data_IF_971602744432
#
_entry.id   IF_971602744432
#
_cell.length_a   1.000
_cell.length_b   1.000
_cell.length_c   1.000
_cell.angle_alpha   90.00
_cell.angle_beta   90.00
_cell.angle_gamma   90.00
#
_symmetry.space_group_name_H-M   'P 1'
#
loop_
_entity.id
_entity.type
_entity.pdbx_description
1 polymer ?
#
# COMPACT_ATOMS: atom_id res chain seq x y z
N UNK A 1 13.26 48.90 15.81
CA UNK A 1 12.33 48.53 16.32
C UNK A 1 10.98 49.01 15.61
N UNK A 2 10.04 48.10 15.38
CA UNK A 2 8.96 47.84 14.72
C UNK A 2 8.77 47.17 13.41
N UNK A 3 7.98 46.18 13.32
CA UNK A 3 7.57 44.87 12.38
C UNK A 3 6.50 45.46 11.23
N UNK A 4 6.85 45.04 10.20
CA UNK A 4 6.16 44.11 9.37
C UNK A 4 5.41 44.57 8.03
N UNK A 5 6.15 42.76 6.92
CA UNK A 5 5.08 42.22 6.20
C UNK A 5 4.92 43.05 4.62
N UNK A 6 5.98 42.81 3.72
CA UNK A 6 5.52 42.82 2.36
C UNK A 6 5.50 41.53 1.69
N UNK A 7 4.48 40.90 1.54
CA UNK A 7 4.24 39.71 0.99
C UNK A 7 3.70 40.01 0.08
N UNK A 8 4.37 39.76 -1.50
CA UNK A 8 4.67 39.56 -2.73
C UNK A 8 3.60 38.28 -2.66
N UNK A 9 2.45 38.70 -3.49
CA UNK A 9 1.72 37.54 -4.11
C UNK A 9 2.33 37.14 -5.32
N UNK A 10 2.68 35.92 -5.51
CA UNK A 10 3.27 35.10 -6.06
C UNK A 10 1.77 34.36 -6.88
N UNK A 11 1.89 34.81 -8.62
CA UNK A 11 1.07 34.08 -9.28
C UNK A 11 1.20 32.88 -9.69
N UNK A 12 0.66 31.99 -9.25
CA UNK A 12 0.66 30.54 -9.59
C UNK A 12 -0.73 30.34 -11.07
N UNK A 13 0.36 30.27 -11.85
CA UNK A 13 0.04 29.85 -13.44
C UNK A 13 -1.10 28.51 -13.22
N UNK A 14 -1.87 28.03 -12.81
CA UNK A 14 -1.90 26.85 -13.22
C UNK A 14 -3.31 26.66 -14.81
N UNK A 15 -2.24 26.48 -15.52
CA UNK A 15 -2.84 25.44 -16.72
C UNK A 15 -4.10 24.90 -16.57
N UNK A 16 -5.21 24.88 -16.69
CA UNK A 16 -6.21 24.25 -16.71
C UNK A 16 -6.27 23.57 -17.51
N UNK A 17 -6.15 22.40 -17.22
CA UNK A 17 -6.60 21.07 -18.16
C UNK A 17 -7.87 20.80 -17.83
N UNK A 18 -8.66 20.65 -19.40
CA UNK A 18 -10.31 21.27 -18.95
C UNK A 18 -10.82 19.47 -18.81
N UNK A 19 -11.95 19.49 -18.11
CA UNK A 19 -12.30 18.29 -17.62
C UNK A 19 -14.09 18.64 -18.65
N UNK A 20 -14.26 17.97 -19.22
CA UNK A 20 -15.25 18.17 -20.03
C UNK A 20 -16.80 18.34 -19.32
N UNK A 21 -17.71 19.69 -19.23
CA UNK A 21 -18.93 19.45 -18.51
C UNK A 21 -19.85 18.75 -19.55
N UNK A 22 -20.08 17.63 -18.52
CA UNK A 22 -21.50 17.13 -18.36
C UNK A 22 -22.52 17.67 -18.43
N UNK A 23 -23.47 18.69 -19.72
CA UNK A 23 -24.41 19.04 -19.29
C UNK A 23 -25.90 18.57 -19.24
N UNK A 24 -26.36 18.43 -18.40
CA UNK A 24 -27.31 17.73 -17.70
C UNK A 24 -28.20 18.74 -18.13
N UNK A 25 -29.87 18.22 -18.86
CA UNK A 25 -30.77 19.72 -18.87
C UNK A 25 -31.54 20.06 -17.72
N UNK A 26 -31.47 21.33 -17.32
CA UNK A 26 -32.30 21.59 -16.06
C UNK A 26 -33.75 21.63 -16.38
N UNK A 27 -34.22 20.94 -16.95
CA UNK A 27 -36.27 20.90 -17.03
C UNK A 27 -36.57 19.29 -16.64
N UNK A 28 -36.38 19.42 -14.53
CA UNK A 28 -37.60 18.76 -14.01
C UNK A 28 -37.27 19.31 -12.77
N UNK A 29 -37.23 20.06 -12.64
CA UNK A 29 -37.69 20.89 -11.21
C UNK A 29 -39.30 21.18 -11.29
N UNK A 30 -40.32 19.93 -10.83
CA UNK A 30 -41.46 20.40 -10.15
C UNK A 30 -41.62 20.30 -8.80
N UNK A 31 -41.44 21.19 -8.18
CA UNK A 31 -41.75 21.42 -6.54
C UNK A 31 -41.61 20.33 -5.61
N UNK A 32 -41.01 20.84 -4.47
CA UNK A 32 -41.06 20.28 -2.89
C UNK A 32 -41.91 20.38 -2.21
N UNK A 33 -43.62 19.96 -2.55
CA UNK A 33 -44.11 19.87 -1.86
C UNK A 33 -45.10 18.49 -2.26
N UNK A 34 -44.40 17.81 -3.03
CA UNK A 34 -45.02 16.70 -3.64
C UNK A 34 -44.23 15.50 -2.94
N UNK A 35 -43.67 15.63 -2.08
CA UNK A 35 -42.65 14.24 -1.76
C UNK A 35 -43.09 13.50 -0.12
N UNK A 36 -44.35 14.16 0.30
CA UNK A 36 -44.95 13.73 1.65
C UNK A 36 -46.24 13.12 1.68
N UNK A 37 -47.01 12.61 -0.07
CA UNK A 37 -47.85 11.94 0.18
C UNK A 37 -47.96 10.69 -1.15
N UNK A 38 -47.06 10.31 -1.25
CA UNK A 38 -46.64 9.31 -2.15
C UNK A 38 -47.09 7.99 -1.64
N UNK A 39 -47.60 6.90 -2.18
CA UNK A 39 -47.99 5.36 -1.66
C UNK A 39 -46.50 4.67 -1.47
N UNK A 40 -46.57 4.07 0.09
CA UNK A 40 -45.40 3.84 0.23
C UNK A 40 -45.46 2.13 -0.35
N UNK A 41 -45.11 1.91 -1.46
CA UNK A 41 -44.91 0.99 -2.36
C UNK A 41 -43.74 1.62 -3.24
N UNK A 42 -43.49 2.83 -3.37
CA UNK A 42 -42.30 3.81 -4.38
C UNK A 42 -41.35 3.75 -3.32
N UNK A 43 -41.10 3.50 -1.69
CA UNK A 43 -40.21 3.89 -1.30
C UNK A 43 -39.09 2.68 -0.88
N UNK A 44 -39.84 1.39 -1.52
CA UNK A 44 -38.90 0.22 -1.02
C UNK A 44 -37.70 0.12 -2.51
N UNK A 45 -38.48 0.88 -3.64
CA UNK A 45 -37.55 0.91 -4.70
C UNK A 45 -35.94 2.27 -5.15
N UNK A 46 -36.23 2.87 -4.33
CA UNK A 46 -35.84 4.27 -4.27
C UNK A 46 -34.11 3.78 -3.34
N UNK A 47 -34.57 2.94 -2.09
CA UNK A 47 -33.57 2.39 -1.27
C UNK A 47 -32.65 1.10 -1.96
N UNK A 48 -32.92 0.13 -2.93
CA UNK A 48 -32.54 -0.51 -3.47
C UNK A 48 -31.51 0.01 -4.86
N UNK A 49 -31.33 0.83 -5.05
CA UNK A 49 -30.51 1.62 -6.12
C UNK A 49 -29.66 2.53 -5.54
N UNK A 50 -29.28 2.52 -4.05
CA UNK A 50 -27.92 3.15 -4.12
C UNK A 50 -26.74 2.12 -3.82
N UNK A 51 -26.84 1.43 -5.30
CA UNK A 51 -25.23 0.72 -5.40
C UNK A 51 -24.38 1.36 -5.47
N UNK A 52 -22.98 1.46 -3.95
CA UNK A 52 -22.62 2.22 -4.26
C UNK A 52 -21.55 1.69 -4.76
N UNK A 53 -20.89 2.26 -6.18
CA UNK A 53 -19.75 2.00 -6.78
C UNK A 53 -18.67 0.67 -6.22
N UNK A 54 -18.59 -0.45 -6.55
CA UNK A 54 -18.01 -1.92 -5.80
C UNK A 54 -16.49 -1.17 -6.11
N UNK A 55 -15.89 0.01 -5.00
CA UNK A 55 -14.30 -0.07 -5.13
C UNK A 55 -13.74 -1.33 -4.88
N UNK A 56 -12.89 -2.39 -5.24
CA UNK A 56 -12.24 -3.45 -4.75
C UNK A 56 -11.71 -3.32 -3.28
N UNK A 57 -12.44 -3.58 -2.28
CA UNK A 57 -12.29 -3.86 -1.40
C UNK A 57 -10.38 -4.09 -1.38
N UNK A 58 -9.91 -3.08 -0.23
CA UNK A 58 -8.33 -3.19 -0.39
C UNK A 58 -7.85 -4.37 0.69
N UNK A 59 -8.04 -5.50 -0.13
CA UNK A 59 -7.37 -6.70 1.07
C UNK A 59 -5.92 -6.89 0.57
N UNK A 60 -5.34 -8.15 1.94
CA UNK A 60 -4.41 -9.04 1.66
C UNK A 60 -3.98 -9.42 0.06
N UNK A 61 -4.71 -10.46 -0.12
CA UNK A 61 -4.64 -10.79 -1.60
C UNK A 61 -4.52 -9.70 -2.78
N UNK A 62 -5.10 -8.45 -2.70
CA UNK A 62 -4.94 -7.52 -3.54
C UNK A 62 -3.34 -7.17 -3.34
N UNK A 63 -2.53 -7.12 -2.37
CA UNK A 63 -1.62 -6.48 -2.45
C UNK A 63 -0.65 -7.48 -2.24
N UNK A 64 -0.79 -8.72 -2.20
CA UNK A 64 0.05 -10.06 -2.69
C UNK A 64 -0.06 -10.06 -3.99
N UNK A 65 -1.12 -9.78 -5.16
CA UNK A 65 -1.43 -10.16 -6.48
C UNK A 65 -0.71 -9.16 -7.44
N UNK A 66 -0.64 -7.75 -6.72
CA UNK A 66 0.06 -6.15 -6.84
C UNK A 66 1.51 -6.94 -7.26
N UNK A 67 2.34 -7.36 -5.90
CA UNK A 67 3.51 -7.53 -5.55
C UNK A 67 3.79 -8.59 -6.72
N UNK A 68 3.38 -9.93 -6.92
CA UNK A 68 3.10 -10.70 -7.53
C UNK A 68 3.29 -10.81 -9.37
N UNK A 69 2.53 -9.71 -9.71
CA UNK A 69 2.79 -9.33 -10.86
C UNK A 69 3.93 -8.29 -10.89
N UNK A 70 4.38 -7.72 -10.24
CA UNK A 70 5.52 -6.59 -10.43
C UNK A 70 7.01 -6.98 -11.30
N UNK A 71 6.96 -6.46 -12.07
CA UNK A 71 7.66 -6.99 -13.17
C UNK A 71 9.52 -6.07 -12.63
N UNK A 72 8.98 -4.42 -11.80
CA UNK A 72 10.01 -4.12 -11.69
C UNK A 72 10.02 -3.97 -9.51
N UNK A 73 11.15 -3.82 -9.33
CA UNK A 73 11.50 -4.17 -7.51
C UNK A 73 10.98 -2.71 -7.15
N UNK A 74 11.18 -1.57 -7.84
CA UNK A 74 11.20 -0.46 -7.36
C UNK A 74 9.67 -0.21 -7.32
N UNK A 75 9.13 -0.10 -8.23
CA UNK A 75 7.62 -0.28 -8.25
C UNK A 75 6.97 -0.88 -7.44
N UNK A 76 7.98 -1.95 -6.97
CA UNK A 76 7.11 -3.12 -5.80
C UNK A 76 7.53 -2.78 -4.64
N UNK A 77 8.11 -2.25 -4.63
CA UNK A 77 9.08 -1.45 -3.42
C UNK A 77 7.82 -0.21 -2.64
N UNK A 78 7.88 0.57 -3.84
CA UNK A 78 7.06 1.58 -4.00
C UNK A 78 5.72 1.81 -3.53
N UNK A 79 4.64 0.50 -3.86
CA UNK A 79 3.75 0.22 -3.76
C UNK A 79 3.42 -0.35 -2.20
N UNK A 80 4.11 -0.97 -2.10
CA UNK A 80 4.40 -1.88 -0.40
C UNK A 80 4.40 -0.44 0.54
N UNK A 81 5.16 0.17 0.82
CA UNK A 81 5.70 1.42 1.02
C UNK A 81 4.31 2.47 0.75
N UNK A 82 3.49 2.62 0.51
CA UNK A 82 2.38 3.36 -0.01
C UNK A 82 1.10 2.94 0.50
N UNK A 83 0.95 1.43 0.76
CA UNK A 83 0.26 0.45 1.60
C UNK A 83 0.17 1.07 2.61
N UNK A 84 1.62 1.19 3.40
CA UNK A 84 1.47 1.32 4.79
C UNK A 84 1.44 2.74 5.31
N UNK A 85 1.98 3.80 4.39
CA UNK A 85 1.70 4.92 4.57
C UNK A 85 0.62 5.56 4.14
N UNK A 86 -0.50 5.04 3.57
CA UNK A 86 -1.97 5.39 3.43
C UNK A 86 -2.83 4.67 4.31
N UNK A 87 -2.20 3.88 5.33
CA UNK A 87 -3.26 3.01 6.92
C UNK A 87 -4.26 2.06 6.26
N UNK A 88 -4.09 1.49 4.81
CA UNK A 88 -5.59 1.20 4.38
C UNK A 88 -5.34 -0.31 5.06
N UNK A 89 -3.96 -1.01 4.83
CA UNK A 89 -4.04 -2.33 5.75
C UNK A 89 -2.54 -2.62 5.89
N UNK A 90 -2.93 -3.50 6.78
CA UNK A 90 -0.97 -3.79 8.06
C UNK A 90 -0.59 -5.09 6.79
N UNK A 91 0.60 -5.42 6.41
CA UNK A 91 0.68 -6.24 5.49
C UNK A 91 0.66 -7.73 6.34
N UNK A 92 0.76 -8.69 5.59
CA UNK A 92 0.42 -10.37 6.31
C UNK A 92 2.24 -10.59 5.63
N UNK A 93 1.99 -12.07 6.17
CA UNK A 93 3.15 -12.60 6.37
C UNK A 93 3.63 -13.04 5.00
N UNK A 94 2.78 -13.15 3.82
CA UNK A 94 2.97 -12.89 2.28
C UNK A 94 3.12 -11.78 1.49
N UNK A 95 2.95 -10.67 1.99
CA UNK A 95 3.31 -9.82 1.40
C UNK A 95 4.90 -9.23 1.56
N UNK A 96 5.16 -9.59 2.98
CA UNK A 96 6.15 -9.46 3.75
C UNK A 96 7.60 -10.06 2.67
N UNK A 97 7.11 -11.42 2.29
CA UNK A 97 7.90 -12.47 2.33
C UNK A 97 8.30 -12.26 0.75
N UNK A 98 7.47 -12.06 0.00
CA UNK A 98 7.04 -11.56 -1.76
C UNK A 98 7.88 -10.79 -1.66
N UNK A 99 7.90 -9.53 -1.06
CA UNK A 99 8.81 -8.19 -1.30
C UNK A 99 9.86 -8.42 -1.03
N UNK A 100 10.21 -9.13 0.16
CA UNK A 100 12.10 -9.68 0.32
C UNK A 100 11.76 -10.37 -0.80
N UNK A 101 11.58 -11.52 -1.58
CA UNK A 101 12.17 -12.39 -2.42
C UNK A 101 12.38 -11.35 -3.87
N UNK A 102 11.41 -10.34 -4.06
CA UNK A 102 11.30 -9.79 -4.73
C UNK A 102 12.94 -8.56 -5.06
N UNK A 103 13.17 -8.32 -4.16
CA UNK A 103 14.22 -7.06 -3.15
C UNK A 103 15.68 -8.45 -3.51
N UNK A 104 15.60 -9.79 -2.76
CA UNK A 104 16.91 -10.37 -3.14
C UNK A 104 16.81 -10.62 -4.42
N UNK A 105 16.08 -10.94 -5.33
CA UNK A 105 16.49 -11.36 -7.04
C UNK A 105 16.99 -10.02 -7.76
N UNK A 106 16.73 -8.70 -7.17
CA UNK A 106 16.99 -7.66 -7.91
C UNK A 106 18.37 -6.84 -6.92
N UNK A 107 19.11 -7.67 -5.65
CA UNK A 107 20.18 -6.94 -5.07
C UNK A 107 20.13 -6.21 -4.37
N UNK A 108 18.99 -5.90 -4.19
CA UNK A 108 18.01 -4.48 -3.35
C UNK A 108 18.42 -4.87 -1.55
N UNK A 109 19.60 -5.81 -1.19
CA UNK A 109 19.88 -6.32 -0.10
C UNK A 109 19.51 -5.42 1.17
N UNK A 110 19.92 -4.46 0.89
CA UNK A 110 19.73 -3.37 1.77
C UNK A 110 17.97 -3.21 2.46
N UNK A 111 17.26 -2.91 1.20
CA UNK A 111 15.84 -2.57 1.08
C UNK A 111 15.36 -3.68 2.22
N UNK A 112 15.81 -5.28 1.53
CA UNK A 112 15.31 -6.53 1.74
C UNK A 112 15.60 -6.84 3.59
N UNK A 113 16.85 -6.03 3.81
CA UNK A 113 16.92 -6.47 5.39
C UNK A 113 16.45 -5.57 6.41
N UNK A 114 15.99 -4.46 5.98
CA UNK A 114 15.34 -3.33 6.89
C UNK A 114 13.89 -3.34 6.71
N UNK A 115 13.33 -4.34 5.61
CA UNK A 115 11.90 -4.14 5.49
C UNK A 115 11.76 -5.76 6.79
N UNK A 116 12.59 -6.34 6.84
CA UNK A 116 12.91 -8.06 7.75
C UNK A 116 12.73 -7.91 8.77
N UNK A 117 13.47 -6.66 9.30
CA UNK A 117 13.67 -7.02 10.90
C UNK A 117 12.91 -5.37 11.24
N UNK A 118 12.55 -4.79 10.49
CA UNK A 118 11.14 -3.96 10.81
C UNK A 118 9.70 -4.22 11.11
N UNK A 119 9.72 -6.09 10.71
CA UNK A 119 8.51 -7.00 10.98
C UNK A 119 7.66 -6.62 12.41
N UNK A 120 8.45 -6.92 13.43
CA UNK A 120 8.42 -6.77 14.86
C UNK A 120 7.62 -5.66 15.01
N UNK A 121 8.39 -4.47 14.61
CA UNK A 121 7.12 -3.24 15.27
C UNK A 121 6.16 -3.48 14.29
N UNK A 122 6.02 -3.72 13.33
CA UNK A 122 4.69 -3.91 12.93
C UNK A 122 3.90 -4.98 13.32
N UNK A 123 4.03 -5.42 14.23
CA UNK A 123 3.18 -6.87 14.90
C UNK A 123 3.31 -7.88 14.13
N UNK A 124 4.26 -8.14 13.01
CA UNK A 124 4.24 -9.52 12.04
C UNK A 124 5.84 -10.32 12.81
N UNK A 125 5.43 -11.79 13.20
CA UNK A 125 6.75 -12.03 13.60
C UNK A 125 7.65 -12.74 12.56
N UNK A 126 8.94 -12.55 13.31
CA UNK A 126 9.94 -13.28 12.65
C UNK A 126 9.74 -15.02 11.98
N UNK A 127 9.95 -15.18 10.57
CA UNK A 127 9.91 -16.84 10.42
C UNK A 127 11.18 -17.05 10.47
N UNK A 128 11.87 -18.39 10.06
CA UNK A 128 13.32 -19.05 9.95
C UNK A 128 12.99 -18.10 8.25
N UNK A 129 11.85 -18.97 7.47
CA UNK A 129 11.78 -19.08 6.01
C UNK A 129 12.52 -17.40 5.46
N UNK A 130 12.55 -16.28 6.29
CA UNK A 130 13.05 -15.12 5.91
C UNK A 130 13.85 -15.05 5.64
N UNK A 131 14.60 -15.21 6.95
CA UNK A 131 16.17 -15.19 6.98
C UNK A 131 16.76 -15.98 5.78
N UNK A 132 16.30 -17.26 5.97
CA UNK A 132 16.70 -18.32 4.57
C UNK A 132 16.78 -17.41 3.56
N UNK A 133 15.61 -17.23 3.12
CA UNK A 133 15.68 -16.13 1.44
C UNK A 133 16.47 -14.83 1.79
N UNK A 134 16.70 -14.57 2.57
CA UNK A 134 17.48 -12.95 2.71
C UNK A 134 19.10 -13.85 2.80
N UNK A 135 19.59 -15.07 3.21
CA UNK A 135 21.24 -15.30 3.26
C UNK A 135 21.06 -15.92 1.84
N UNK A 136 19.81 -16.72 1.46
CA UNK A 136 20.39 -17.37 0.16
C UNK A 136 20.79 -16.14 -0.98
N UNK A 137 19.86 -14.71 -0.53
CA UNK A 137 19.85 -13.39 -1.26
C UNK A 137 21.44 -13.19 -1.75
N UNK A 138 21.96 -12.56 -0.26
CA UNK A 138 23.52 -12.65 -0.01
C UNK A 138 24.41 -13.09 -0.61
N UNK A 139 24.33 -14.84 -0.56
CA UNK A 139 25.34 -15.70 -0.98
C UNK A 139 25.09 -15.49 -2.79
N UNK A 140 24.16 -15.20 -3.46
CA UNK A 140 23.97 -15.57 -4.96
C UNK A 140 24.49 -13.98 -5.00
N UNK A 141 24.53 -12.66 -4.54
CA UNK A 141 25.46 -11.88 -4.52
C UNK A 141 27.03 -11.39 -3.95
N UNK A 142 26.90 -12.62 -3.60
CA UNK A 142 28.79 -12.73 -3.49
C UNK A 142 29.26 -11.56 -2.13
N UNK A 143 27.88 -11.52 -0.95
CA UNK A 143 27.73 -10.82 -0.06
C UNK A 143 28.70 -11.50 1.11
N UNK A 144 29.30 -12.80 1.25
CA UNK A 144 29.01 -13.74 2.36
C UNK A 144 29.32 -13.44 3.76
N UNK A 145 30.21 -12.29 3.88
CA UNK A 145 30.30 -11.34 5.33
C UNK A 145 28.92 -11.45 5.90
N UNK A 146 28.03 -10.71 5.25
CA UNK A 146 26.45 -10.18 5.59
C UNK A 146 25.92 -11.53 5.96
N UNK A 147 25.97 -12.47 4.80
CA UNK A 147 25.14 -13.90 4.79
C UNK A 147 25.67 -14.33 6.67
N UNK A 148 27.24 -14.56 6.71
CA UNK A 148 27.36 -15.01 7.75
C UNK A 148 26.89 -14.73 9.01
N UNK A 149 26.95 -13.03 8.99
CA UNK A 149 26.01 -12.40 9.63
C UNK A 149 24.84 -11.96 10.26
N UNK A 150 24.07 -12.21 9.23
CA UNK A 150 22.75 -12.40 9.66
C UNK A 150 22.38 -13.96 10.41
N UNK A 151 23.06 -14.81 9.82
CA UNK A 151 22.96 -16.53 10.37
C UNK A 151 23.26 -16.63 11.86
N UNK A 152 23.87 -15.81 11.88
CA UNK A 152 24.45 -15.88 13.50
C UNK A 152 23.62 -14.64 14.20
N UNK A 153 23.04 -13.46 14.26
CA UNK A 153 22.34 -13.16 14.87
C UNK A 153 21.10 -13.66 14.95
N UNK A 154 20.12 -14.61 14.28
CA UNK A 154 19.24 -15.44 14.39
C UNK A 154 18.89 -15.80 15.86
N UNK A 155 19.75 -15.99 16.15
CA UNK A 155 19.72 -16.58 17.47
C UNK A 155 19.47 -15.56 18.42
N UNK A 156 20.17 -14.12 18.42
CA UNK A 156 20.16 -12.83 19.00
C UNK A 156 18.56 -12.55 19.22
N UNK A 157 18.08 -12.80 17.75
CA UNK A 157 16.70 -12.39 17.40
C UNK A 157 15.53 -13.28 17.64
N UNK A 158 15.64 -14.20 18.65
CA UNK A 158 15.28 -15.08 19.27
C UNK A 158 14.17 -16.01 17.73
N UNK A 159 15.10 -16.30 16.88
CA UNK A 159 14.22 -17.07 15.68
C UNK A 159 15.55 -18.48 16.00
N UNK A 160 14.40 -19.65 15.88
CA UNK A 160 15.11 -20.92 15.96
C UNK A 160 15.66 -21.20 14.41
N UNK A 161 17.37 -21.73 14.30
CA UNK A 161 18.01 -22.72 13.36
C UNK A 161 17.77 -23.52 13.62
N UNK A 162 16.68 -24.01 11.70
CA UNK A 162 17.18 -25.37 11.78
C UNK A 162 18.05 -25.96 10.57
N UNK A 163 18.05 -26.87 10.46
CA UNK A 163 18.92 -27.28 8.87
C UNK A 163 18.72 -26.45 7.75
N UNK A 164 17.23 -26.14 7.43
CA UNK A 164 17.16 -24.95 6.37
C UNK A 164 18.01 -23.64 6.44
N UNK A 165 18.79 -23.30 7.37
CA UNK A 165 19.66 -22.01 7.77
C UNK A 165 20.58 -22.27 7.29
#
# INVERSE_FOLDING_TARGET
MAFLSVSKRYHVNLKHRAYPRISIPLHFFTTTQDLNNAPPQQQEQVAATRRTPRVPEFDHSLVYNVLHGAKNSEHALQFFRWVERACLIRHDREAHMKIIQILGRASKLNHARCILLDMPKKGVEWDEDFFVVLIDSYGKAGILKEAVKIFQKMEDLGVNRTIKS
#
